data_IF_392198634560
#
_entry.id   IF_392198634560
#
_cell.length_a   1.000
_cell.length_b   1.000
_cell.length_c   1.000
_cell.angle_alpha   90.00
_cell.angle_beta   90.00
_cell.angle_gamma   90.00
#
_symmetry.space_group_name_H-M   'P 1'
#
loop_
_entity.id
_entity.type
_entity.pdbx_description
1 polymer ?
#
# COMPACT_ATOMS: atom_id res chain seq x y z
N UNK A 1 -18.15 -28.00 -43.02
CA UNK A 1 -17.32 -27.48 -43.06
C UNK A 1 -17.37 -26.00 -42.43
N UNK A 2 -18.11 -24.63 -42.63
CA UNK A 2 -18.36 -23.64 -41.98
C UNK A 2 -18.48 -24.09 -40.70
N UNK A 3 -19.27 -24.78 -39.74
CA UNK A 3 -19.53 -24.88 -38.39
C UNK A 3 -18.07 -25.49 -37.15
N UNK A 4 -16.92 -25.64 -38.50
CA UNK A 4 -15.59 -26.01 -37.89
C UNK A 4 -14.86 -24.88 -37.80
N UNK A 5 -14.94 -24.06 -39.09
CA UNK A 5 -13.86 -22.53 -39.17
C UNK A 5 -14.72 -21.81 -38.02
N UNK A 6 -16.33 -21.43 -37.90
CA UNK A 6 -16.78 -21.00 -36.61
C UNK A 6 -15.89 -21.08 -35.10
N UNK A 7 -16.27 -22.63 -34.98
CA UNK A 7 -15.51 -22.80 -33.95
C UNK A 7 -14.00 -22.37 -33.55
N UNK A 8 -13.09 -22.72 -34.88
CA UNK A 8 -12.05 -22.34 -34.68
C UNK A 8 -11.70 -20.84 -34.63
N UNK A 9 -13.03 -20.19 -35.13
CA UNK A 9 -12.23 -18.70 -35.13
C UNK A 9 -12.53 -18.23 -33.69
N UNK A 10 -13.84 -18.83 -33.24
CA UNK A 10 -14.36 -18.64 -31.83
C UNK A 10 -12.94 -18.52 -30.54
N UNK A 11 -12.39 -20.08 -30.96
CA UNK A 11 -11.07 -21.16 -29.77
C UNK A 11 -10.06 -19.51 -30.04
N UNK A 12 -9.89 -18.66 -31.32
CA UNK A 12 -8.91 -18.32 -32.08
C UNK A 12 -9.37 -16.75 -30.84
N UNK A 13 -10.30 -16.76 -31.11
CA UNK A 13 -10.51 -15.38 -30.65
C UNK A 13 -10.74 -15.10 -28.82
N UNK A 14 -10.94 -16.32 -28.11
CA UNK A 14 -10.60 -16.55 -26.94
C UNK A 14 -9.03 -16.51 -26.40
N UNK A 15 -8.39 -17.21 -27.21
CA UNK A 15 -7.27 -17.49 -26.57
C UNK A 15 -6.27 -16.11 -27.15
N UNK A 16 -6.46 -15.13 -27.42
CA UNK A 16 -6.14 -13.78 -27.94
C UNK A 16 -6.99 -12.88 -27.11
N UNK A 17 -7.95 -12.75 -26.82
CA UNK A 17 -8.30 -12.13 -25.06
C UNK A 17 -7.56 -12.56 -24.16
N UNK A 18 -8.05 -13.80 -23.81
CA UNK A 18 -7.24 -14.36 -22.75
C UNK A 18 -5.52 -14.04 -22.53
N UNK A 19 -4.84 -13.54 -23.26
CA UNK A 19 -3.32 -13.77 -23.63
C UNK A 19 -3.26 -11.89 -23.35
N UNK A 20 -4.22 -10.96 -24.11
CA UNK A 20 -4.31 -9.92 -23.22
C UNK A 20 -4.72 -9.19 -22.12
N UNK A 21 -5.66 -9.75 -21.06
CA UNK A 21 -6.09 -9.64 -20.52
C UNK A 21 -4.87 -10.03 -19.29
N UNK A 22 -4.47 -11.09 -19.48
CA UNK A 22 -2.83 -11.74 -18.99
C UNK A 22 -1.99 -10.77 -19.27
N UNK A 23 -1.09 -10.10 -19.65
CA UNK A 23 -0.28 -9.10 -20.34
C UNK A 23 -0.70 -7.66 -19.85
N UNK A 24 -2.10 -7.44 -19.64
CA UNK A 24 -2.58 -6.09 -18.99
C UNK A 24 -2.49 -6.33 -17.23
N UNK A 25 -2.58 -7.30 -16.77
CA UNK A 25 -2.90 -7.83 -15.65
C UNK A 25 -1.52 -7.43 -15.05
N UNK A 26 -0.63 -8.25 -15.76
CA UNK A 26 0.70 -8.41 -15.18
C UNK A 26 1.15 -6.58 -15.21
N UNK A 27 0.86 -5.92 -16.09
CA UNK A 27 1.43 -4.66 -16.15
C UNK A 27 0.86 -3.82 -15.28
N UNK A 28 -0.57 -3.35 -14.63
CA UNK A 28 -1.16 -3.24 -13.56
C UNK A 28 -0.06 -3.90 -12.23
N UNK A 29 0.32 -4.95 -11.72
CA UNK A 29 0.80 -5.40 -10.81
C UNK A 29 2.08 -5.10 -10.55
N UNK A 30 3.02 -5.18 -11.64
CA UNK A 30 4.24 -4.36 -12.00
C UNK A 30 3.93 -2.54 -11.75
N UNK A 31 3.22 -1.92 -12.29
CA UNK A 31 2.50 -0.20 -11.98
C UNK A 31 2.93 -0.18 -10.52
N UNK A 32 1.72 -1.11 -9.92
CA UNK A 32 1.28 -0.84 -8.12
C UNK A 32 2.61 -1.67 -7.35
N UNK A 33 3.44 -2.45 -7.94
CA UNK A 33 5.07 -2.66 -7.35
C UNK A 33 5.79 -1.49 -7.09
N UNK A 34 6.16 -0.43 -8.78
CA UNK A 34 6.91 0.70 -8.90
C UNK A 34 6.40 1.33 -7.80
N UNK A 35 5.07 1.87 -7.50
CA UNK A 35 4.33 3.19 -7.21
C UNK A 35 4.59 2.68 -5.81
N UNK A 36 4.27 1.66 -5.20
CA UNK A 36 4.71 1.44 -3.88
C UNK A 36 6.20 1.81 -2.95
N UNK A 37 6.99 1.20 -3.64
CA UNK A 37 8.43 0.95 -3.89
C UNK A 37 8.85 1.96 -3.44
N UNK A 38 8.34 3.04 -4.61
CA UNK A 38 8.87 4.63 -4.52
C UNK A 38 8.27 5.61 -3.00
N UNK A 39 7.20 4.93 -2.89
CA UNK A 39 6.39 5.69 -1.23
C UNK A 39 7.17 5.13 -0.04
N UNK A 40 8.05 3.59 -0.30
CA UNK A 40 8.61 3.20 0.65
C UNK A 40 9.91 3.76 0.69
N UNK A 41 10.67 4.09 -0.17
CA UNK A 41 11.95 4.82 -0.61
C UNK A 41 11.80 6.05 -0.13
N UNK A 42 10.80 7.05 -0.66
CA UNK A 42 10.45 7.97 -0.29
C UNK A 42 10.35 8.31 1.62
N UNK A 43 9.32 7.40 2.23
CA UNK A 43 9.25 7.12 3.53
C UNK A 43 10.38 6.92 4.43
N UNK A 44 11.71 6.05 3.52
CA UNK A 44 12.96 5.62 4.15
C UNK A 44 13.74 7.04 4.19
N UNK A 45 13.77 8.07 2.96
CA UNK A 45 14.35 9.00 2.72
C UNK A 45 13.71 10.20 4.07
N UNK A 46 12.52 10.32 4.65
CA UNK A 46 11.97 11.00 5.00
C UNK A 46 12.13 10.94 6.50
N UNK A 47 12.20 9.61 7.05
CA UNK A 47 12.82 9.44 8.62
C UNK A 47 14.10 9.32 8.94
N UNK A 48 14.83 9.35 7.44
CA UNK A 48 16.70 9.32 8.03
C UNK A 48 16.69 11.06 8.20
N UNK A 49 16.05 11.62 7.20
CA UNK A 49 16.44 12.98 7.06
C UNK A 49 16.31 13.54 8.18
N UNK A 50 14.90 13.11 8.82
CA UNK A 50 14.40 13.68 10.40
C UNK A 50 15.31 13.05 11.40
N UNK A 51 15.53 12.06 11.61
CA UNK A 51 16.60 11.50 12.29
C UNK A 51 18.00 12.58 12.17
N UNK A 52 18.41 12.78 10.98
CA UNK A 52 19.83 14.06 10.76
C UNK A 52 19.64 15.00 11.23
N UNK A 53 18.07 15.40 11.31
CA UNK A 53 18.00 16.88 11.82
C UNK A 53 18.28 17.02 13.65
N UNK A 54 18.32 15.72 14.23
CA UNK A 54 17.84 16.04 15.72
C UNK A 54 19.42 15.72 16.23
N UNK A 55 19.10 16.63 17.45
CA UNK A 55 20.07 16.42 18.58
C UNK A 55 20.68 14.99 18.67
N UNK A 56 21.71 14.59 18.94
CA UNK A 56 22.22 13.16 19.44
C UNK A 56 21.49 12.49 20.35
N UNK A 57 21.05 13.10 21.44
CA UNK A 57 20.83 12.65 22.41
C UNK A 57 18.55 12.53 22.76
N UNK A 58 18.67 13.13 21.54
CA UNK A 58 16.86 13.05 21.17
C UNK A 58 17.20 12.07 20.11
N UNK A 59 17.85 11.73 19.05
CA UNK A 59 17.79 10.61 18.21
C UNK A 59 18.00 9.33 19.14
N UNK A 60 18.26 9.32 20.27
CA UNK A 60 18.99 7.95 21.38
C UNK A 60 17.81 7.95 21.85
N UNK A 61 17.22 9.10 22.42
CA UNK A 61 15.19 8.80 22.92
C UNK A 61 14.24 8.17 22.09
N UNK A 62 15.01 8.67 20.82
CA UNK A 62 13.01 8.59 20.19
C UNK A 62 13.38 6.71 19.63
N UNK A 63 14.71 6.69 19.05
CA UNK A 63 14.99 4.82 18.92
C UNK A 63 14.93 3.83 20.14
N UNK A 64 14.59 4.23 20.98
CA UNK A 64 14.25 3.68 22.33
C UNK A 64 12.28 3.62 22.33
N UNK A 65 11.71 4.72 21.73
CA UNK A 65 10.65 4.23 21.78
C UNK A 65 9.63 4.04 20.61
N UNK A 66 10.48 3.88 19.37
CA UNK A 66 10.00 3.37 18.26
C UNK A 66 9.79 1.91 18.16
N UNK A 67 10.08 1.09 18.92
CA UNK A 67 9.45 -0.78 19.41
C UNK A 67 8.76 -0.78 19.73
N UNK A 68 8.28 0.67 20.87
CA UNK A 68 7.15 0.43 21.39
C UNK A 68 5.88 1.31 21.46
N UNK A 69 6.00 1.41 19.97
CA UNK A 69 5.18 2.63 19.40
C UNK A 69 4.11 1.81 18.45
N UNK A 70 2.61 1.64 18.83
CA UNK A 70 1.97 0.90 18.06
C UNK A 70 1.20 1.94 16.97
N UNK A 71 1.45 1.31 15.30
CA UNK A 71 0.68 2.19 14.75
C UNK A 71 -0.68 1.69 14.46
N UNK A 72 -1.64 2.44 13.67
CA UNK A 72 -3.18 2.81 13.90
C UNK A 72 -3.56 1.36 12.80
N UNK A 73 -2.48 1.11 11.89
CA UNK A 73 -2.56 0.19 10.92
C UNK A 73 -2.38 -1.05 11.70
N UNK A 74 -2.04 -1.10 12.83
CA UNK A 74 -1.69 -2.42 13.53
C UNK A 74 -2.88 -3.32 13.74
N UNK A 75 -4.00 -2.53 13.95
CA UNK A 75 -5.53 -3.16 14.04
C UNK A 75 -5.69 -4.03 13.09
N UNK A 76 -5.53 -3.94 11.78
CA UNK A 76 -5.36 -4.21 10.26
C UNK A 76 -4.56 -5.63 10.71
N UNK A 77 -5.84 -7.18 10.84
CA UNK A 77 -5.21 -8.43 11.07
C UNK A 77 -4.45 -8.87 9.42
N UNK A 78 -3.19 -9.14 9.38
CA UNK A 78 -2.12 -9.07 8.38
C UNK A 78 -1.61 -10.13 8.61
N UNK A 79 -1.26 -10.37 7.84
CA UNK A 79 0.26 -11.60 7.70
C UNK A 79 1.64 -11.01 8.15
N UNK A 80 2.11 -11.38 9.57
CA UNK A 80 2.97 -10.71 10.07
C UNK A 80 4.23 -11.53 9.84
N UNK A 81 4.20 -12.78 9.32
CA UNK A 81 5.68 -13.11 9.37
C UNK A 81 5.80 -13.97 7.33
N UNK A 82 6.72 -14.11 6.90
CA UNK A 82 6.75 -14.67 5.39
C UNK A 82 6.42 -15.86 5.11
N UNK A 83 6.01 -16.79 6.31
CA UNK A 83 5.27 -18.19 5.96
C UNK A 83 3.68 -17.98 5.56
N UNK A 84 2.92 -16.88 6.85
CA UNK A 84 1.42 -16.66 6.32
C UNK A 84 1.37 -15.99 5.34
N UNK A 85 2.62 -14.99 5.09
CA UNK A 85 2.27 -14.08 3.95
C UNK A 85 2.24 -15.20 2.44
N UNK A 86 3.22 -15.89 2.34
CA UNK A 86 3.53 -16.91 1.42
C UNK A 86 2.47 -17.68 1.46
N UNK A 87 1.71 -18.42 2.58
CA UNK A 87 0.35 -19.09 2.60
C UNK A 87 -0.77 -18.50 2.30
N UNK A 88 -1.26 -16.69 2.48
CA UNK A 88 -2.28 -16.34 1.97
C UNK A 88 -3.08 -15.97 0.59
N UNK A 89 -3.77 -16.00 0.07
CA UNK A 89 -4.19 -15.85 -1.36
C UNK A 89 -3.80 -14.41 -1.94
N UNK A 90 -4.07 -14.09 -3.07
CA UNK A 90 -3.70 -13.07 -3.98
C UNK A 90 -4.79 -11.89 -3.42
N UNK A 91 -5.97 -12.49 -3.34
CA UNK A 91 -6.82 -11.57 -3.07
C UNK A 91 -6.72 -10.77 -1.55
N UNK A 92 -6.56 -11.61 -0.90
CA UNK A 92 -6.04 -11.27 0.86
C UNK A 92 -5.25 -10.47 0.63
N UNK A 93 -4.38 -10.86 -0.19
CA UNK A 93 -3.11 -9.75 -0.22
C UNK A 93 -2.95 -8.36 -0.77
N UNK A 94 -4.23 -8.39 -1.37
CA UNK A 94 -4.54 -7.06 -2.27
C UNK A 94 -5.38 -6.09 -1.51
N UNK A 95 -6.34 -7.15 -1.04
CA UNK A 95 -7.27 -6.17 0.31
C UNK A 95 -6.90 -5.84 1.19
N UNK A 96 -5.76 -6.14 1.95
CA UNK A 96 -5.30 -5.95 3.25
C UNK A 96 -4.17 -5.11 2.48
N UNK A 97 -3.36 -4.49 1.46
CA UNK A 97 -2.90 -3.80 0.89
C UNK A 97 -3.75 -2.25 1.04
N UNK A 98 -4.61 -2.90 -0.19
CA UNK A 98 -6.16 -1.45 -0.15
C UNK A 98 -6.38 -1.01 1.25
N UNK A 99 -6.33 -1.55 2.40
CA UNK A 99 -6.97 -1.57 3.99
C UNK A 99 -5.30 -0.69 4.37
N UNK A 100 -4.91 -0.94 3.95
CA UNK A 100 -3.61 -0.17 4.99
C UNK A 100 -2.85 0.88 4.10
N UNK A 101 -3.25 0.97 2.69
CA UNK A 101 -3.08 2.56 2.01
C UNK A 101 -4.40 3.53 2.43
N UNK A 102 -5.51 2.68 2.49
CA UNK A 102 -6.36 3.55 2.91
C UNK A 102 -6.60 4.10 4.34
N UNK A 103 -6.40 3.44 5.29
CA UNK A 103 -5.66 4.04 6.49
C UNK A 103 -4.70 5.20 6.30
N UNK A 104 -3.76 5.52 5.61
CA UNK A 104 -3.05 6.42 5.30
C UNK A 104 -3.83 7.98 4.57
N UNK A 105 -5.64 7.80 4.52
CA UNK A 105 -5.96 8.63 3.93
C UNK A 105 -5.91 10.35 4.97
N UNK A 106 -6.19 10.23 5.48
CA UNK A 106 -5.86 11.13 6.30
C UNK A 106 -4.76 11.36 7.21
N UNK A 107 -3.84 10.78 7.81
CA UNK A 107 -2.47 11.16 8.01
C UNK A 107 -1.13 11.49 7.16
N UNK A 108 -1.68 11.22 5.85
CA UNK A 108 -0.73 11.41 4.85
C UNK A 108 -0.73 12.92 5.06
N UNK A 109 -1.78 13.79 5.01
CA UNK A 109 -2.18 15.18 5.24
C UNK A 109 -0.88 16.03 6.34
N UNK A 110 -1.24 15.48 7.32
CA UNK A 110 0.26 15.91 8.22
C UNK A 110 1.28 15.52 8.50
N UNK A 111 1.74 14.12 8.09
CA UNK A 111 2.84 14.10 7.33
C UNK A 111 3.52 14.83 6.11
N UNK A 112 2.81 15.40 5.37
CA UNK A 112 3.04 16.29 4.35
C UNK A 112 3.86 17.52 5.22
N UNK A 113 2.85 17.94 5.83
CA UNK A 113 3.10 19.24 6.74
C UNK A 113 4.56 18.99 7.66
N UNK A 114 4.85 17.61 8.31
CA UNK A 114 5.90 17.58 8.96
C UNK A 114 7.38 17.96 8.32
N UNK A 115 7.39 17.44 7.25
CA UNK A 115 7.80 17.11 6.77
C UNK A 115 8.85 18.61 5.20
N UNK A 116 7.70 19.58 5.66
CA UNK A 116 8.35 20.48 4.57
C UNK A 116 9.42 21.81 5.11
N UNK A 117 10.46 21.00 6.07
CA UNK A 117 11.89 21.61 6.08
C UNK A 117 12.45 20.77 5.43
N UNK A 118 12.64 19.37 5.16
CA UNK A 118 13.00 18.82 4.56
C UNK A 118 12.72 18.03 3.18
N UNK A 119 11.60 18.28 2.73
CA UNK A 119 11.75 18.17 0.93
C UNK A 119 11.33 19.97 0.29
N UNK A 120 12.78 20.13 0.15
CA UNK A 120 13.11 21.47 -0.93
C UNK A 120 12.25 21.17 -1.94
N UNK A 121 11.27 22.59 -1.72
CA UNK A 121 10.98 23.01 -2.87
C UNK A 121 9.91 22.33 -3.59
N UNK A 122 8.94 21.21 -2.63
CA UNK A 122 8.01 19.79 -3.35
C UNK A 122 6.90 20.46 -3.12
N UNK A 123 5.80 19.32 -4.09
CA UNK A 123 4.37 20.17 -3.86
C UNK A 123 4.12 19.00 -2.52
N UNK A 124 3.51 20.07 -1.52
CA UNK A 124 3.12 19.18 0.01
C UNK A 124 1.91 18.28 -0.36
N UNK A 125 1.19 18.25 -1.49
CA UNK A 125 0.80 16.49 -1.78
C UNK A 125 0.38 15.45 -1.94
N UNK A 126 2.14 15.72 -2.68
CA UNK A 126 2.21 13.95 -3.41
C UNK A 126 2.66 13.49 -2.76
N UNK A 127 2.24 12.78 -1.28
CA UNK A 127 2.46 11.75 -0.77
C UNK A 127 1.00 11.28 -0.95
N UNK A 128 0.04 11.97 -0.40
CA UNK A 128 -1.56 12.04 -0.60
C UNK A 128 -1.93 11.55 -2.18
N UNK A 129 -1.12 12.41 -2.99
CA UNK A 129 -1.84 11.86 -4.40
C UNK A 129 -1.03 10.58 -4.58
N UNK A 130 -0.13 10.41 -4.34
CA UNK A 130 0.46 8.77 -4.78
C UNK A 130 -0.24 7.95 -4.08
N UNK A 131 -0.78 8.09 -2.99
CA UNK A 131 -1.37 6.96 -2.44
C UNK A 131 -2.93 6.36 -2.59
N UNK A 132 -3.25 7.94 -3.11
CA UNK A 132 -4.34 8.00 -4.03
C UNK A 132 -4.62 7.05 -5.34
N UNK A 133 -3.48 7.47 -6.43
CA UNK A 133 -3.07 6.55 -7.59
C UNK A 133 -2.89 5.58 -6.98
N UNK A 134 -2.50 4.65 -6.23
CA UNK A 134 -1.83 3.86 -5.67
C UNK A 134 -3.12 2.66 -5.23
N UNK A 135 -3.99 3.03 -4.43
CA UNK A 135 -5.71 2.65 -4.12
C UNK A 135 -5.99 2.83 -5.54
N UNK A 136 -6.17 3.68 -6.63
CA UNK A 136 -7.06 3.23 -7.20
C UNK A 136 -6.70 2.08 -8.08
N UNK A 137 -5.02 2.01 -8.19
CA UNK A 137 -4.71 0.85 -9.42
C UNK A 137 -4.71 -0.42 -8.06
N UNK A 138 -5.07 -0.60 -6.81
CA UNK A 138 -4.69 -1.89 -5.86
C UNK A 138 -6.29 -2.43 -6.36
N UNK A 139 -7.63 -1.37 -6.29
CA UNK A 139 -8.77 -1.33 -6.29
C UNK A 139 -8.89 -2.32 -8.16
N UNK A 140 -8.66 -1.85 -8.82
CA UNK A 140 -8.75 -2.10 -10.54
C UNK A 140 -8.21 -4.00 -10.43
N UNK A 141 -6.70 -3.91 -9.75
CA UNK A 141 -6.76 -5.24 -9.52
C UNK A 141 -7.12 -6.28 -8.73
N UNK A 142 -7.81 -6.12 -7.39
CA UNK A 142 -9.11 -6.90 -6.57
C UNK A 142 -10.11 -6.86 -7.88
N UNK A 143 -10.49 -5.87 -8.45
CA UNK A 143 -11.52 -6.50 -9.26
C UNK A 143 -11.03 -7.08 -10.59
N UNK A 144 -10.27 -7.26 -11.49
CA UNK A 144 -9.77 -8.11 -11.96
C UNK A 144 -9.02 -9.60 -11.19
N UNK A 145 -9.31 -9.85 -10.04
CA UNK A 145 -9.47 -10.93 -9.41
C UNK A 145 -10.59 -11.63 -9.06
N UNK A 146 -11.71 -10.56 -9.16
CA UNK A 146 -13.07 -11.42 -8.78
C UNK A 146 -13.60 -12.05 -10.35
N UNK A 147 -13.45 -11.03 -11.24
CA UNK A 147 -14.03 -11.58 -12.46
C UNK A 147 -14.11 -13.33 -12.70
N UNK A 148 -15.37 -13.65 -12.12
CA UNK A 148 -15.06 -15.25 -12.30
C UNK A 148 -15.52 -15.90 -10.80
N UNK A 149 -15.49 -15.23 -9.60
CA UNK A 149 -16.05 -15.59 -8.19
C UNK A 149 -17.10 -15.05 -7.95
N UNK A 150 -18.37 -15.96 -8.01
CA UNK A 150 -19.37 -16.08 -6.72
C UNK A 150 -18.88 -14.65 -5.55
N UNK A 151 -19.20 -13.29 -5.38
CA UNK A 151 -19.45 -12.53 -4.55
C UNK A 151 -19.34 -13.20 -3.53
N UNK A 152 -18.45 -13.71 -2.68
CA UNK A 152 -18.70 -13.90 -1.37
C UNK A 152 -17.61 -13.22 -0.35
N UNK A 153 -17.85 -12.18 0.25
CA UNK A 153 -17.81 -11.08 1.35
C UNK A 153 -17.89 -9.78 0.48
N UNK A 154 -18.76 -9.05 0.15
CA UNK A 154 -19.75 -7.18 0.68
C UNK A 154 -19.20 -7.16 2.06
N UNK A 155 -18.87 -7.79 2.84
CA UNK A 155 -18.72 -7.23 4.66
C UNK A 155 -17.63 -6.72 4.74
N UNK A 156 -16.42 -6.07 3.94
CA UNK A 156 -15.38 -6.17 4.18
C UNK A 156 -15.09 -4.28 4.36
N UNK A 157 -16.52 -3.72 4.77
CA UNK A 157 -16.12 -2.19 5.06
C UNK A 157 -15.91 -2.19 6.51
N UNK A 158 -15.15 -3.22 7.30
CA UNK A 158 -14.82 -2.63 8.81
C UNK A 158 -14.53 -0.84 8.80
N UNK A 159 -15.10 -0.40 9.97
CA UNK A 159 -14.76 1.06 10.16
C UNK A 159 -13.33 0.91 10.36
N UNK A 160 -12.81 2.02 9.50
CA UNK A 160 -11.68 2.31 9.89
C UNK A 160 -11.36 3.08 11.43
N UNK A 161 -11.02 2.89 12.55
CA UNK A 161 -11.33 2.73 13.37
C UNK A 161 -10.44 4.17 13.98
N UNK A 162 -10.26 4.85 12.94
CA UNK A 162 -8.81 5.67 12.71
C UNK A 162 -9.15 7.87 12.90
N UNK A 163 -10.04 7.95 12.97
CA UNK A 163 -10.08 9.11 12.56
C UNK A 163 -10.52 10.30 13.59
N UNK A 164 -10.46 9.42 14.85
CA UNK A 164 -10.40 10.26 16.42
C UNK A 164 -9.04 10.43 16.71
N UNK A 165 -8.21 9.56 16.17
CA UNK A 165 -6.33 9.56 16.92
C UNK A 165 -5.49 10.26 16.05
N UNK A 166 -6.02 11.16 14.72
CA UNK A 166 -5.47 12.02 14.27
C UNK A 166 -6.01 13.39 14.11
N UNK A 167 -7.03 13.52 14.77
CA UNK A 167 -7.89 14.86 15.19
C UNK A 167 -7.53 15.43 16.76
N UNK A 168 -6.51 14.78 17.28
CA UNK A 168 -6.28 15.06 18.32
C UNK A 168 -4.83 15.53 18.14
N UNK A 169 -4.09 15.11 17.01
CA UNK A 169 -2.61 15.89 16.97
C UNK A 169 -2.51 17.14 16.73
N UNK A 170 -2.49 18.32 17.36
CA UNK A 170 -2.31 19.52 17.62
C UNK A 170 -0.60 19.77 17.98
N UNK A 171 -0.46 20.69 17.39
CA UNK A 171 1.47 20.78 17.29
C UNK A 171 2.30 19.47 17.72
N UNK A 172 2.15 18.67 16.45
CA UNK A 172 3.25 18.00 16.68
C UNK A 172 4.57 17.39 17.15
N UNK A 173 4.40 16.70 18.81
CA UNK A 173 5.68 17.17 19.86
C UNK A 173 6.86 15.75 18.55
N UNK A 174 8.02 16.12 18.46
CA UNK A 174 9.18 15.46 17.83
C UNK A 174 8.68 13.46 17.81
N UNK A 175 8.22 13.54 19.14
CA UNK A 175 7.91 11.96 19.37
C UNK A 175 6.41 11.24 18.42
N UNK A 176 5.51 12.49 18.17
CA UNK A 176 4.69 12.03 17.17
C UNK A 176 5.17 12.14 15.57
N UNK A 177 6.00 13.08 15.54
CA UNK A 177 6.58 13.34 14.10
C UNK A 177 6.59 11.89 13.81
N UNK A 178 7.87 11.52 14.54
CA UNK A 178 9.03 10.39 14.26
C UNK A 178 8.27 9.14 14.22
N UNK A 179 7.23 9.55 15.25
CA UNK A 179 5.88 7.95 14.87
C UNK A 179 5.20 7.85 14.05
N UNK A 180 4.82 8.94 13.64
CA UNK A 180 3.97 9.32 11.97
C UNK A 180 5.00 8.71 10.74
N UNK A 181 6.34 8.93 10.80
CA UNK A 181 7.34 8.78 9.66
C UNK A 181 7.85 7.17 9.70
N UNK A 182 7.73 6.61 11.21
CA UNK A 182 8.12 5.56 11.47
C UNK A 182 6.53 4.69 10.82
N UNK A 183 5.77 4.57 11.02
CA UNK A 183 4.65 4.12 10.80
C UNK A 183 4.66 3.49 9.59
N UNK A 184 4.45 5.20 8.69
CA UNK A 184 4.52 5.16 7.31
C UNK A 184 5.55 4.36 6.60
N UNK A 185 6.67 4.18 7.31
CA UNK A 185 8.14 3.80 6.61
C UNK A 185 7.46 2.17 6.54
N UNK A 186 7.13 1.28 7.55
CA UNK A 186 6.44 0.01 8.46
C UNK A 186 5.56 -0.18 7.00
N UNK A 187 4.60 0.36 7.18
CA UNK A 187 3.27 0.19 6.11
C UNK A 187 3.76 -0.09 5.05
N UNK A 188 4.08 0.58 4.62
CA UNK A 188 4.62 1.01 2.59
C UNK A 188 5.14 -0.09 2.81
N UNK A 189 6.48 -0.64 3.49
CA UNK A 189 7.26 -2.05 3.41
C UNK A 189 6.26 -3.30 3.29
N UNK A 190 5.35 -2.99 4.05
CA UNK A 190 4.19 -4.31 4.31
C UNK A 190 3.55 -4.53 2.87
N UNK A 191 3.01 -3.22 2.37
CA UNK A 191 2.28 -3.24 1.18
C UNK A 191 2.99 -3.80 0.27
N UNK A 192 4.51 -3.31 0.12
CA UNK A 192 5.63 -3.63 -0.98
C UNK A 192 5.65 -5.21 -0.98
N UNK A 193 5.68 -5.66 -0.06
CA UNK A 193 5.97 -7.21 0.27
C UNK A 193 5.09 -7.97 0.20
N UNK A 194 3.89 -7.33 0.34
CA UNK A 194 2.63 -8.12 -0.28
C UNK A 194 1.90 -8.13 -1.55
N UNK A 195 2.02 -6.89 -2.56
CA UNK A 195 2.46 -6.63 -3.62
C UNK A 195 3.39 -7.47 -4.36
N UNK A 196 4.87 -7.70 -4.15
CA UNK A 196 5.47 -8.42 -5.09
C UNK A 196 5.33 -9.98 -4.25
N UNK A 197 4.88 -10.48 -3.53
CA UNK A 197 4.22 -11.66 -3.05
C UNK A 197 3.11 -11.60 -3.74
N UNK A 198 2.09 -10.68 -4.07
CA UNK A 198 0.84 -11.33 -5.10
C UNK A 198 1.35 -11.46 -6.65
N UNK A 199 2.15 -10.64 -7.48
CA UNK A 199 2.68 -10.58 -8.26
C UNK A 199 3.48 -11.78 -8.57
N UNK A 200 4.41 -12.05 -8.20
CA UNK A 200 5.24 -13.41 -8.02
C UNK A 200 4.52 -14.61 -8.17
N UNK A 201 3.13 -14.95 -7.54
CA UNK A 201 2.09 -15.83 -7.93
C UNK A 201 1.31 -16.25 -9.52
N UNK A 202 1.54 -14.62 -10.12
CA UNK A 202 0.68 -14.86 -11.03
C UNK A 202 1.71 -14.73 -12.40
N UNK A 203 2.96 -15.19 -12.39
CA UNK A 203 4.00 -15.06 -13.07
C UNK A 203 3.84 -16.63 -13.91
#
# INVERSE_FOLDING_TARGET
MARAHVLLSVALVCLLVNQGTASENQRLFNNAVIRVQHLHQLAAKMINDFEDSLLPEERRQLSKIFPLSFCNSDSIEAPTDKDETQKSSMLKLLRISFRLIESWEFPSQTLSGTVSNSLTVGNPNQITEKLADLKVGISVLIKGCLDGQPNMDDNESLPLPFEDFYLTMGESSLRESFRLLACFKKDMHKVETYLRVANCRRS
#
